data_IF_909124272339
#
_entry.id   IF_909124272339
#
_cell.length_a   1.000
_cell.length_b   1.000
_cell.length_c   1.000
_cell.angle_alpha   90.00
_cell.angle_beta   90.00
_cell.angle_gamma   90.00
#
_symmetry.space_group_name_H-M   'P 1'
#
loop_
_entity.id
_entity.type
_entity.pdbx_description
1 polymer ?
#
# COMPACT_ATOMS: atom_id res chain seq x y z
N UNK A 1 -7.69 -19.74 -0.72
CA UNK A 1 -6.02 -19.41 -1.55
C UNK A 1 -6.15 -18.72 0.28
N UNK A 2 -4.92 -19.24 0.23
CA UNK A 2 -4.50 -19.01 1.71
C UNK A 2 -3.77 -16.96 2.03
N UNK A 3 -4.37 -16.55 3.15
CA UNK A 3 -3.86 -14.68 3.19
C UNK A 3 -2.77 -14.48 3.65
N UNK A 4 -1.56 -15.91 2.87
CA UNK A 4 -0.24 -15.74 3.62
C UNK A 4 0.68 -15.20 2.50
N UNK A 5 0.21 -14.32 1.13
CA UNK A 5 0.97 -13.80 -0.04
C UNK A 5 0.86 -12.58 -0.11
N UNK A 6 0.10 -11.96 0.54
CA UNK A 6 0.22 -10.08 0.57
C UNK A 6 1.07 -9.89 1.46
N UNK A 7 1.39 -10.63 2.92
CA UNK A 7 2.43 -9.81 3.70
C UNK A 7 3.88 -9.69 2.96
N UNK A 8 4.08 -10.73 1.85
CA UNK A 8 5.37 -10.86 1.32
C UNK A 8 5.62 -9.68 0.52
N UNK A 9 4.90 -8.89 -0.02
CA UNK A 9 5.10 -7.39 -0.70
C UNK A 9 5.17 -6.35 0.46
N UNK A 10 4.80 -6.13 1.48
CA UNK A 10 4.70 -5.08 2.41
C UNK A 10 5.93 -5.48 3.69
N UNK A 11 5.81 -6.53 4.00
CA UNK A 11 7.07 -7.07 4.73
C UNK A 11 8.11 -6.18 5.59
N UNK A 12 8.58 -5.60 4.50
CA UNK A 12 9.63 -4.55 5.20
C UNK A 12 9.36 -3.14 4.65
N UNK A 13 8.45 -2.78 4.40
CA UNK A 13 7.84 -1.23 4.16
C UNK A 13 7.59 -0.83 5.71
N UNK A 14 8.68 0.59 5.58
CA UNK A 14 8.50 1.60 6.77
C UNK A 14 7.70 2.18 6.66
N UNK A 15 6.62 2.29 8.24
CA UNK A 15 5.84 3.27 8.28
C UNK A 15 6.31 4.66 8.92
N UNK A 16 6.38 5.34 8.14
CA UNK A 16 6.56 7.22 8.56
C UNK A 16 5.40 7.38 9.05
N UNK A 17 4.64 7.27 10.36
CA UNK A 17 3.75 8.16 11.34
C UNK A 17 2.50 7.99 10.61
N UNK A 18 1.76 6.94 10.02
CA UNK A 18 0.46 6.83 9.24
C UNK A 18 0.11 5.70 10.80
N UNK A 19 -0.93 6.09 10.89
CA UNK A 19 -1.79 5.43 11.48
C UNK A 19 -2.32 3.84 11.30
N UNK A 20 -1.67 3.05 12.32
CA UNK A 20 -2.07 1.57 12.10
C UNK A 20 -3.13 0.95 11.11
N UNK A 21 -4.28 1.38 11.46
CA UNK A 21 -5.83 1.26 10.87
C UNK A 21 -5.64 1.62 9.47
N UNK A 22 -5.01 2.81 9.06
CA UNK A 22 -5.01 3.44 7.53
C UNK A 22 -3.90 2.73 6.92
N UNK A 23 -3.07 2.19 7.51
CA UNK A 23 -1.92 1.13 6.98
C UNK A 23 -2.78 0.25 6.92
N UNK A 24 -3.30 -0.72 7.46
CA UNK A 24 -3.79 -1.79 6.98
C UNK A 24 -5.24 -1.47 5.75
N UNK A 25 -5.94 -0.46 5.83
CA UNK A 25 -6.63 -0.45 4.87
C UNK A 25 -5.66 0.07 3.01
N UNK A 26 -4.83 0.87 3.77
CA UNK A 26 -3.55 0.85 2.16
C UNK A 26 -3.74 -0.56 2.03
N UNK A 27 -2.78 -1.09 2.55
CA UNK A 27 -2.50 -2.69 2.23
C UNK A 27 -3.48 -3.14 1.88
N UNK A 28 -4.87 -3.44 1.90
CA UNK A 28 -6.17 -3.94 1.46
C UNK A 28 -5.97 -3.72 -0.13
N UNK A 29 -6.09 -1.98 -0.12
CA UNK A 29 -6.50 -1.42 -1.37
C UNK A 29 -4.73 -2.20 -2.37
N UNK A 30 -3.62 -1.68 -1.99
CA UNK A 30 -2.75 -2.38 -2.91
C UNK A 30 -2.37 -3.93 -3.40
N UNK A 31 -3.08 -4.45 -2.24
CA UNK A 31 -3.37 -6.03 -2.76
C UNK A 31 -4.36 -6.66 -3.56
N UNK A 32 -5.41 -5.00 -3.52
CA UNK A 32 -6.33 -5.33 -4.98
C UNK A 32 -5.72 -5.38 -6.28
N UNK A 33 -4.80 -3.90 -6.02
CA UNK A 33 -4.15 -3.31 -7.21
C UNK A 33 -3.48 -4.72 -7.95
N UNK A 34 -2.47 -5.10 -7.04
CA UNK A 34 -1.45 -6.09 -7.49
C UNK A 34 -2.09 -7.39 -8.04
N UNK A 35 -2.88 -7.59 -7.18
CA UNK A 35 -3.85 -9.14 -7.75
C UNK A 35 -4.94 -8.83 -9.05
N UNK A 36 -5.00 -7.31 -9.18
CA UNK A 36 -5.56 -7.07 -10.85
C UNK A 36 -4.31 -6.91 -11.60
N UNK A 37 -2.61 -7.02 -11.45
CA UNK A 37 -1.97 -7.16 -12.54
C UNK A 37 -1.27 -5.87 -12.26
N UNK A 38 -1.67 -4.60 -11.48
CA UNK A 38 -0.94 -3.59 -11.24
C UNK A 38 0.05 -3.82 -10.04
N UNK A 39 1.24 -4.67 -10.31
CA UNK A 39 2.64 -4.57 -9.68
C UNK A 39 3.42 -4.08 -9.90
N UNK A 40 4.05 -3.21 -8.71
CA UNK A 40 5.27 -2.39 -8.38
C UNK A 40 6.37 -2.28 -7.95
N UNK A 41 6.51 -3.89 -7.95
CA UNK A 41 7.61 -4.53 -6.62
C UNK A 41 7.46 -4.79 -5.21
N UNK A 42 7.89 -4.72 -4.22
CA UNK A 42 8.23 -4.57 -2.70
C UNK A 42 7.49 -3.07 -2.32
N UNK A 43 6.64 -2.85 -1.40
CA UNK A 43 6.72 -1.51 -1.15
C UNK A 43 8.05 -1.18 0.08
N UNK A 44 7.98 -0.47 0.00
CA UNK A 44 9.68 0.44 0.94
C UNK A 44 9.17 1.46 2.02
N UNK A 45 8.07 2.65 1.66
CA UNK A 45 7.42 3.26 2.81
C UNK A 45 5.94 3.74 2.54
N UNK A 46 5.54 3.54 3.60
CA UNK A 46 4.22 4.31 3.67
C UNK A 46 4.54 5.89 4.89
N UNK A 47 3.90 6.67 3.78
CA UNK A 47 3.83 7.98 4.63
C UNK A 47 2.48 8.85 4.10
N UNK A 48 2.23 9.80 5.07
CA UNK A 48 1.07 10.71 4.43
C UNK A 48 1.52 12.12 2.90
N UNK A 49 1.07 11.91 2.32
CA UNK A 49 1.02 12.67 1.62
C UNK A 49 0.01 13.30 0.49
N UNK A 50 -0.25 14.58 0.56
CA UNK A 50 -1.61 15.44 -0.12
C UNK A 50 -2.48 14.69 0.55
N UNK A 51 -2.60 14.51 1.77
CA UNK A 51 -4.00 14.20 3.04
C UNK A 51 -3.97 12.88 2.80
N UNK A 52 -3.29 12.16 1.76
CA UNK A 52 -3.56 10.47 1.63
C UNK A 52 -2.44 9.70 2.11
N UNK A 53 -2.68 8.56 2.62
CA UNK A 53 -1.64 7.20 2.97
C UNK A 53 -0.72 6.86 1.74
N UNK A 54 0.11 7.35 1.05
CA UNK A 54 0.73 6.99 0.48
C UNK A 54 2.07 5.62 0.29
N UNK A 55 1.84 4.72 -1.40
CA UNK A 55 3.04 3.86 -0.39
C UNK A 55 4.19 3.96 -1.57
N UNK A 56 4.89 4.02 -1.38
CA UNK A 56 5.97 4.17 -2.23
C UNK A 56 6.67 2.92 -2.60
N UNK A 57 6.92 2.75 -3.62
CA UNK A 57 7.01 1.02 -4.06
C UNK A 57 8.52 1.02 -4.81
N UNK A 58 9.39 -0.15 -5.22
CA UNK A 58 10.66 -0.75 -5.30
C UNK A 58 11.08 0.38 -6.55
N UNK A 59 10.04 0.20 -7.74
CA UNK A 59 10.66 0.38 -8.95
C UNK A 59 10.17 2.37 -8.83
N UNK A 60 9.88 2.92 -7.35
CA UNK A 60 10.01 4.81 -7.66
C UNK A 60 8.13 4.90 -7.44
N UNK A 61 7.74 4.18 -8.47
CA UNK A 61 5.89 4.68 -8.16
C UNK A 61 5.67 4.50 -7.32
N UNK A 62 4.51 6.14 -6.65
CA UNK A 62 3.58 6.22 -5.16
C UNK A 62 2.64 6.31 -5.87
N UNK A 63 2.09 5.39 -5.00
CA UNK A 63 0.28 5.48 -4.77
C UNK A 63 -0.49 5.97 -3.83
N UNK A 64 -1.35 7.00 -4.60
CA UNK A 64 -2.04 7.64 -2.85
C UNK A 64 -3.71 6.82 -2.93
N UNK A 65 -3.65 6.39 -1.54
CA UNK A 65 -4.91 5.58 -0.96
C UNK A 65 -5.87 6.15 -0.35
N UNK A 66 -7.28 6.27 -1.22
CA UNK A 66 -7.86 7.23 -0.42
C UNK A 66 -9.26 5.92 0.27
N UNK A 67 -8.79 5.39 1.82
CA UNK A 67 -9.17 4.68 2.38
C UNK A 67 -10.61 4.73 2.50
N UNK A 68 -10.98 6.20 2.44
CA UNK A 68 -12.45 6.71 2.90
C UNK A 68 -13.63 5.98 1.65
N UNK A 69 -13.16 6.18 0.66
CA UNK A 69 -13.62 5.75 -0.82
C UNK A 69 -13.19 4.33 -1.38
N UNK A 70 -12.70 3.74 -1.17
CA UNK A 70 -11.54 2.77 -1.52
C UNK A 70 -11.21 3.03 -2.96
N UNK A 71 -10.15 4.04 -3.23
CA UNK A 71 -9.77 3.90 -4.62
C UNK A 71 -8.54 4.53 -4.64
N UNK A 72 -7.69 4.02 -5.47
CA UNK A 72 -6.15 4.53 -6.05
C UNK A 72 -6.13 5.57 -6.81
N UNK A 73 -4.94 6.19 -6.25
CA UNK A 73 -4.67 7.55 -7.45
C UNK A 73 -3.31 7.72 -7.98
#
# INVERSE_FOLDING_TARGET
MKKQDADKWFRRMQNRNVHHDIVQEAIKLATKEINAGHWHGYAEEIYYKDGFPCIRWQDGHCAHYNVVKGTVY
#
